data_IF_036214252669
#
_entry.id   IF_036214252669
#
_cell.length_a   1.000
_cell.length_b   1.000
_cell.length_c   1.000
_cell.angle_alpha   90.00
_cell.angle_beta   90.00
_cell.angle_gamma   90.00
#
_symmetry.space_group_name_H-M   'P 1'
#
loop_
_entity.id
_entity.type
_entity.pdbx_description
1 polymer ?
#
# COMPACT_ATOMS: atom_id res chain seq x y z
N UNK A 1 -11.10 -5.79 18.46
CA UNK A 1 -12.69 -6.09 18.60
C UNK A 1 -12.38 -6.66 17.01
N UNK A 2 -13.00 -7.65 16.37
CA UNK A 2 -13.01 -8.25 14.84
C UNK A 2 -14.11 -7.79 14.35
N UNK A 3 -14.05 -6.88 13.53
CA UNK A 3 -15.08 -5.65 12.97
C UNK A 3 -15.70 -6.73 11.55
N UNK A 4 -14.85 -7.15 10.79
CA UNK A 4 -15.06 -8.05 9.08
C UNK A 4 -14.06 -9.12 9.43
N UNK A 5 -14.77 -10.49 8.91
CA UNK A 5 -14.26 -11.07 8.63
C UNK A 5 -14.66 -12.57 7.52
N UNK A 6 -14.49 -13.57 7.13
CA UNK A 6 -15.06 -14.17 6.04
C UNK A 6 -14.99 -13.50 5.04
N UNK A 7 -13.97 -12.33 4.85
CA UNK A 7 -13.39 -11.93 3.12
C UNK A 7 -11.67 -12.43 2.68
N UNK A 8 -11.48 -13.23 1.77
CA UNK A 8 -10.15 -13.63 1.16
C UNK A 8 -9.60 -12.66 -0.02
N UNK A 9 -8.48 -12.57 0.02
CA UNK A 9 -8.05 -11.46 -1.22
C UNK A 9 -6.89 -12.53 -1.96
N UNK A 10 -6.98 -12.97 -3.06
CA UNK A 10 -6.04 -13.90 -3.97
C UNK A 10 -4.94 -13.04 -4.42
N UNK A 11 -4.24 -13.57 -3.74
CA UNK A 11 -2.59 -12.57 -4.06
C UNK A 11 -1.68 -14.41 -4.67
N UNK A 12 -1.12 -13.72 -5.55
CA UNK A 12 -0.06 -14.94 -6.50
C UNK A 12 -1.11 -16.16 -6.66
N UNK A 13 -2.29 -16.52 -7.33
CA UNK A 13 -3.32 -17.63 -7.20
C UNK A 13 -3.65 -17.94 -5.83
N UNK A 14 -3.08 -17.49 -4.62
CA UNK A 14 -3.22 -18.07 -3.59
C UNK A 14 -4.49 -16.92 -2.52
N UNK A 15 -5.36 -17.90 -2.02
CA UNK A 15 -6.49 -17.23 -1.38
C UNK A 15 -5.64 -16.78 0.42
N UNK A 16 -5.78 -15.40 0.70
CA UNK A 16 -5.43 -15.06 2.11
C UNK A 16 -6.67 -14.26 2.42
N UNK A 17 -7.02 -14.83 3.81
CA UNK A 17 -8.19 -14.63 4.45
C UNK A 17 -7.73 -13.43 5.19
N UNK A 18 -8.61 -12.53 5.44
CA UNK A 18 -8.64 -10.63 5.26
C UNK A 18 -9.21 -10.48 6.37
N UNK A 19 -8.60 -10.12 7.88
CA UNK A 19 -9.56 -10.22 8.71
C UNK A 19 -9.05 -8.36 8.88
N UNK A 20 -10.55 -7.90 9.80
CA UNK A 20 -10.49 -6.48 9.59
C UNK A 20 -10.76 -6.29 11.49
N UNK A 21 -9.48 -6.07 12.01
CA UNK A 21 -9.62 -5.72 13.60
C UNK A 21 -10.19 -4.04 14.00
N UNK A 22 -10.72 -3.60 14.45
CA UNK A 22 -10.85 -2.03 14.79
C UNK A 22 -10.54 -1.74 16.22
N UNK A 23 -10.11 -0.48 16.82
CA UNK A 23 -9.98 -0.11 18.20
C UNK A 23 -10.44 1.40 17.82
N UNK A 24 -11.00 2.32 18.96
CA UNK A 24 -11.55 3.88 18.99
C UNK A 24 -10.56 4.74 19.35
N UNK A 25 -10.41 5.54 19.32
CA UNK A 25 -10.00 6.37 20.07
C UNK A 25 -10.36 7.81 20.21
N UNK A 26 -11.84 8.08 21.47
CA UNK A 26 -12.70 8.51 21.68
C UNK A 26 -12.83 9.63 21.67
N UNK A 27 -11.54 10.41 22.18
CA UNK A 27 -11.06 11.54 22.80
C UNK A 27 -10.56 12.93 21.41
N UNK A 28 -10.37 11.75 20.02
CA UNK A 28 -10.01 12.17 18.76
C UNK A 28 -10.81 11.82 17.62
N UNK A 29 -11.90 11.43 18.58
CA UNK A 29 -12.95 10.87 17.36
C UNK A 29 -12.07 10.07 16.14
N UNK A 30 -11.43 8.98 16.03
CA UNK A 30 -10.51 8.38 15.54
C UNK A 30 -10.99 6.97 15.25
N UNK A 31 -11.12 6.23 14.76
CA UNK A 31 -11.56 4.67 14.47
C UNK A 31 -9.88 3.81 13.50
N UNK A 32 -9.28 2.94 14.33
CA UNK A 32 -8.15 2.15 13.74
C UNK A 32 -8.59 1.22 13.25
N UNK A 33 -8.13 0.70 12.18
CA UNK A 33 -8.42 -0.19 11.23
C UNK A 33 -7.62 -1.43 11.29
N UNK A 34 -7.32 -2.38 11.91
CA UNK A 34 -6.22 -3.01 11.45
C UNK A 34 -6.34 -3.88 10.46
N UNK A 35 -5.62 -3.87 9.19
CA UNK A 35 -5.43 -5.04 7.88
C UNK A 35 -4.93 -6.26 8.49
N UNK A 36 -5.01 -7.47 8.94
CA UNK A 36 -4.81 -8.39 9.40
C UNK A 36 -5.08 -9.88 9.24
N UNK A 37 -3.73 -10.56 8.92
CA UNK A 37 -3.65 -12.07 8.21
C UNK A 37 -2.60 -12.35 9.27
N UNK A 38 -2.55 -13.94 9.37
CA UNK A 38 -1.68 -14.39 10.12
C UNK A 38 -0.47 -14.97 9.19
N UNK A 39 -0.92 -15.02 8.45
CA UNK A 39 0.76 -15.31 7.17
C UNK A 39 1.33 -14.41 6.84
N UNK A 40 0.68 -13.06 7.08
CA UNK A 40 1.41 -11.72 6.66
C UNK A 40 2.30 -10.57 7.37
N UNK A 41 1.65 -10.92 8.87
CA UNK A 41 1.29 -10.04 9.90
C UNK A 41 1.63 -10.41 11.16
N UNK A 42 1.49 -11.53 11.31
CA UNK A 42 2.06 -12.37 12.59
C UNK A 42 3.38 -12.39 12.66
N UNK A 43 3.93 -11.37 13.16
CA UNK A 43 5.71 -10.94 12.68
C UNK A 43 6.13 -10.34 13.86
N UNK A 44 7.44 -10.39 14.43
CA UNK A 44 7.89 -9.32 15.64
C UNK A 44 8.46 -8.20 14.85
N UNK A 45 8.47 -8.14 13.73
CA UNK A 45 9.15 -6.81 12.83
C UNK A 45 8.50 -6.40 11.50
N UNK A 46 8.50 -5.22 11.47
CA UNK A 46 7.62 -4.58 10.08
C UNK A 46 7.60 -5.17 8.78
N UNK A 47 8.84 -5.03 8.33
CA UNK A 47 9.38 -5.09 7.07
C UNK A 47 10.93 -6.17 6.81
N UNK A 48 11.39 -5.88 8.16
CA UNK A 48 13.12 -6.06 8.03
C UNK A 48 12.52 -7.54 8.64
N UNK A 49 13.61 -8.81 8.96
CA UNK A 49 14.18 -10.08 9.67
C UNK A 49 15.12 -9.09 10.56
N UNK A 50 15.78 -9.94 11.50
CA UNK A 50 16.10 -9.94 12.68
C UNK A 50 17.64 -9.57 11.73
N UNK A 51 18.24 -9.89 11.12
CA UNK A 51 19.32 -9.58 10.06
C UNK A 51 19.48 -8.26 9.27
N UNK A 52 18.24 -7.41 9.40
CA UNK A 52 18.17 -6.34 8.32
C UNK A 52 17.40 -6.21 7.13
N UNK A 53 17.78 -7.70 6.59
CA UNK A 53 17.22 -8.02 5.13
C UNK A 53 15.36 -8.07 5.43
N UNK A 54 15.07 -7.76 4.26
CA UNK A 54 13.49 -7.81 3.74
C UNK A 54 13.42 -8.73 3.91
N UNK A 55 11.84 -9.47 4.44
CA UNK A 55 11.44 -10.13 3.95
C UNK A 55 10.97 -10.59 2.71
N UNK A 56 11.24 -11.54 2.70
CA UNK A 56 10.98 -12.38 0.81
C UNK A 56 10.03 -11.70 0.38
N UNK A 57 8.88 -12.30 0.95
CA UNK A 57 7.34 -11.70 0.93
C UNK A 57 6.29 -10.58 0.65
N UNK A 58 7.22 -9.69 1.14
CA UNK A 58 7.04 -7.75 1.25
C UNK A 58 6.75 -7.43 0.07
N UNK A 59 6.80 -8.27 -1.08
CA UNK A 59 5.83 -7.94 -2.20
C UNK A 59 4.51 -7.94 -2.20
N UNK A 60 4.07 -9.28 -1.80
CA UNK A 60 2.58 -9.86 -1.34
C UNK A 60 1.80 -9.26 -0.34
N UNK A 61 2.90 -8.93 0.70
CA UNK A 61 2.22 -8.24 1.66
C UNK A 61 1.93 -6.37 1.47
N UNK A 62 2.60 -6.26 0.64
CA UNK A 62 2.23 -4.50 0.16
C UNK A 62 1.18 -4.80 -0.59
N UNK A 63 1.02 -5.83 -1.62
CA UNK A 63 -0.26 -5.83 -1.97
C UNK A 63 -1.66 -6.29 -1.64
N UNK A 64 -1.26 -6.82 -0.81
CA UNK A 64 -2.59 -7.72 0.53
C UNK A 64 -2.94 -6.54 1.45
N UNK A 65 -1.94 -5.96 1.63
CA UNK A 65 -2.08 -4.40 2.45
C UNK A 65 -3.08 -3.37 1.50
N UNK A 66 -2.40 -3.47 0.88
CA UNK A 66 -3.21 -2.01 -0.55
C UNK A 66 -4.76 -2.45 -0.60
N UNK A 67 -4.59 -4.22 -1.24
CA UNK A 67 -6.42 -4.28 -1.38
C UNK A 67 -7.07 -4.47 -0.37
N UNK A 68 -6.18 -4.95 0.72
CA UNK A 68 -7.16 -4.82 2.16
C UNK A 68 -7.68 -4.01 2.32
N UNK A 69 -6.92 -2.57 2.27
CA UNK A 69 -7.41 -1.46 2.76
C UNK A 69 -8.92 -1.03 1.93
N UNK A 70 -8.76 -1.38 0.52
CA UNK A 70 -10.08 -0.70 -0.46
C UNK A 70 -11.00 -1.26 -0.01
N UNK A 71 -10.89 -2.97 0.00
CA UNK A 71 -11.82 -3.66 -0.01
C UNK A 71 -12.48 -3.27 1.54
N UNK A 72 -12.44 -2.99 2.46
CA UNK A 72 -12.38 -2.36 3.99
C UNK A 72 -13.28 -1.44 3.80
N UNK A 73 -12.83 -0.27 3.27
CA UNK A 73 -13.34 0.77 2.49
C UNK A 73 -14.64 0.49 1.58
N UNK A 74 -14.96 -0.11 0.39
CA UNK A 74 -15.84 -0.86 -0.09
C UNK A 74 -17.06 -1.68 1.24
N UNK A 75 -16.20 -2.64 1.67
CA UNK A 75 -17.39 -2.98 2.48
C UNK A 75 -17.75 -2.26 4.06
N UNK A 76 -17.31 -1.29 4.18
CA UNK A 76 -17.93 -0.10 5.18
C UNK A 76 -19.14 0.77 4.45
N UNK A 77 -18.95 0.53 2.97
CA UNK A 77 -20.06 1.75 2.31
C UNK A 77 -19.55 2.76 2.58
N UNK A 78 -17.89 3.16 2.80
CA UNK A 78 -17.24 4.43 2.58
C UNK A 78 -16.66 5.28 1.84
N UNK A 79 -16.76 6.53 1.33
CA UNK A 79 -16.33 7.20 0.13
C UNK A 79 -15.15 8.15 1.02
N UNK A 80 -14.16 7.48 0.96
CA UNK A 80 -13.62 8.64 1.63
C UNK A 80 -12.93 10.54 0.41
N UNK A 81 -13.18 11.07 1.03
CA UNK A 81 -12.53 12.30 0.24
C UNK A 81 -11.14 12.49 -0.30
N UNK A 82 -10.55 12.17 0.58
CA UNK A 82 -8.96 11.59 0.49
C UNK A 82 -8.28 10.69 1.34
N UNK A 83 -7.41 9.37 0.76
CA UNK A 83 -6.74 8.51 0.79
C UNK A 83 -5.15 9.09 1.47
N UNK A 84 -4.98 9.16 2.65
CA UNK A 84 -3.70 9.26 3.03
C UNK A 84 -2.52 7.94 3.22
N UNK A 85 -1.73 7.70 2.28
CA UNK A 85 -0.68 7.25 1.93
C UNK A 85 0.33 8.01 2.80
N UNK A 86 0.90 6.60 4.06
CA UNK A 86 2.21 7.26 4.90
C UNK A 86 3.63 5.73 4.67
N UNK A 87 4.50 6.56 3.76
CA UNK A 87 5.49 5.23 3.74
C UNK A 87 5.57 4.50 2.64
N UNK A 88 6.59 3.79 2.56
CA UNK A 88 6.92 2.97 1.45
C UNK A 88 5.72 1.72 1.24
N UNK A 89 5.26 1.42 2.84
CA UNK A 89 4.33 0.25 2.65
C UNK A 89 2.56 0.06 2.05
N UNK A 90 2.78 1.78 1.99
CA UNK A 90 1.72 2.32 1.08
C UNK A 90 1.75 2.69 0.13
N UNK A 91 2.96 2.30 -0.87
CA UNK A 91 3.07 3.11 -1.82
C UNK A 91 2.52 2.43 -3.39
N UNK A 92 1.84 1.07 -2.96
CA UNK A 92 0.97 0.63 -4.29
C UNK A 92 -0.38 1.18 -4.30
N UNK A 93 -0.64 1.95 -3.21
CA UNK A 93 -2.22 1.99 -2.87
C UNK A 93 -2.30 3.16 -4.62
N UNK A 94 -1.80 4.23 -4.07
CA UNK A 94 -2.02 5.71 -5.22
C UNK A 94 -2.33 4.69 -6.83
N UNK A 95 -1.53 3.73 -6.85
CA UNK A 95 -1.74 2.79 -8.10
C UNK A 95 -2.53 2.08 -8.26
N UNK A 96 -3.16 1.77 -7.21
CA UNK A 96 -4.54 0.41 -7.39
C UNK A 96 -5.42 1.61 -7.11
N UNK A 97 -5.77 2.69 -6.86
CA UNK A 97 -6.81 3.71 -7.04
C UNK A 97 -7.08 4.60 -8.48
N UNK A 98 -5.81 4.52 -8.77
CA UNK A 98 -5.70 5.41 -10.10
C UNK A 98 -5.47 4.70 -11.29
N UNK A 99 -5.12 3.25 -11.31
CA UNK A 99 -4.91 2.21 -12.51
C UNK A 99 -5.41 0.92 -12.58
N UNK A 100 -5.95 0.61 -11.46
CA UNK A 100 -6.73 -0.32 -11.63
C UNK A 100 -8.22 -0.56 -11.61
N UNK A 101 -8.85 -1.65 -11.08
CA UNK A 101 -10.75 -1.72 -11.04
C UNK A 101 -11.10 -0.58 -10.13
N UNK A 102 -10.24 -0.44 -9.18
CA UNK A 102 -10.53 0.96 -8.36
C UNK A 102 -11.54 1.75 -9.12
N UNK A 103 -10.32 2.69 -10.10
CA UNK A 103 -10.04 3.56 -10.78
C UNK A 103 -11.54 4.27 -11.08
N UNK A 104 -12.61 2.95 -11.23
CA UNK A 104 -13.94 3.34 -11.87
C UNK A 104 -14.69 3.01 -11.00
N UNK A 105 -14.42 2.79 -9.68
CA UNK A 105 -15.35 2.33 -8.50
C UNK A 105 -15.94 3.62 -7.49
N UNK A 106 -17.30 3.59 -7.27
CA UNK A 106 -18.22 4.49 -7.09
C UNK A 106 -17.22 5.03 -5.69
N UNK A 107 -16.49 4.43 -4.78
CA UNK A 107 -16.09 5.03 -4.00
C UNK A 107 -14.90 5.33 -3.83
N UNK A 108 -14.09 5.52 -4.85
CA UNK A 108 -12.85 5.55 -4.98
C UNK A 108 -12.85 6.77 -6.36
N UNK A 109 -13.55 6.99 -6.81
CA UNK A 109 -13.60 8.07 -8.01
C UNK A 109 -13.30 9.07 -7.88
N UNK A 110 -13.53 9.92 -7.07
CA UNK A 110 -14.06 11.16 -6.46
C UNK A 110 -12.44 11.35 -5.77
N UNK A 111 -11.63 10.71 -4.96
CA UNK A 111 -10.83 10.08 -4.00
C UNK A 111 -9.67 11.05 -4.50
N UNK A 112 -9.16 12.17 -3.55
CA UNK A 112 -7.53 12.42 -3.73
C UNK A 112 -7.04 11.53 -2.87
N UNK A 113 -5.72 11.01 -3.56
CA UNK A 113 -4.50 10.53 -2.59
C UNK A 113 -3.53 11.73 -2.77
N UNK A 114 -3.33 11.52 -1.67
CA UNK A 114 -2.09 12.39 -0.48
C UNK A 114 -0.79 10.94 -0.30
N UNK A 115 0.12 11.01 -0.35
CA UNK A 115 1.43 10.60 -0.12
C UNK A 115 1.87 11.35 1.07
N UNK A 116 2.71 10.76 1.98
CA UNK A 116 3.50 11.22 2.49
C UNK A 116 4.76 10.50 2.70
N UNK A 117 5.88 11.39 2.12
CA UNK A 117 7.23 10.91 2.48
C UNK A 117 8.03 10.77 3.77
N UNK A 118 8.69 9.60 4.26
CA UNK A 118 9.09 9.46 5.29
C UNK A 118 10.45 8.88 5.20
N UNK A 119 11.25 8.91 6.34
CA UNK A 119 12.78 8.19 6.13
C UNK A 119 12.81 6.93 6.50
N UNK A 120 12.28 5.87 5.76
CA UNK A 120 11.65 4.45 5.84
C UNK A 120 12.38 3.94 4.77
N UNK A 121 13.57 4.53 4.06
CA UNK A 121 14.12 3.55 2.88
C UNK A 121 14.93 2.44 3.53
N UNK A 122 14.39 1.30 2.43
CA UNK A 122 15.23 -0.09 2.67
C UNK A 122 16.22 0.00 1.85
N UNK A 123 17.53 -1.23 1.93
CA UNK A 123 18.02 -1.40 1.06
C UNK A 123 17.53 -2.54 0.08
N UNK A 124 17.96 -2.92 -1.22
CA UNK A 124 17.67 -3.56 -2.05
C UNK A 124 16.82 -3.34 -3.06
N UNK A 125 15.67 -4.52 -3.27
CA UNK A 125 15.08 -4.75 -4.15
C UNK A 125 13.66 -5.69 -3.29
N UNK A 126 12.42 -5.53 -4.08
CA UNK A 126 11.90 -6.56 -3.66
C UNK A 126 11.77 -8.05 -4.44
N UNK A 127 11.33 -8.91 -4.48
CA UNK A 127 11.86 -10.33 -5.38
C UNK A 127 11.08 -9.87 -6.70
N UNK A 128 11.90 -10.54 -7.91
CA UNK A 128 12.09 -10.50 -9.05
C UNK A 128 10.35 -10.65 -9.87
N UNK A 129 9.93 -11.79 -9.11
CA UNK A 129 7.89 -12.16 -9.29
C UNK A 129 7.16 -10.93 -9.23
N UNK A 130 7.70 -9.92 -8.46
CA UNK A 130 7.08 -8.71 -7.96
C UNK A 130 5.80 -8.33 -9.30
N UNK A 131 6.59 -7.78 -10.40
CA UNK A 131 5.97 -7.19 -11.16
C UNK A 131 5.31 -8.28 -11.99
N UNK A 132 5.60 -9.95 -12.30
CA UNK A 132 4.69 -10.39 -12.11
C UNK A 132 3.11 -10.67 -11.87
N UNK A 133 3.49 -10.87 -10.53
CA UNK A 133 2.03 -10.53 -9.50
C UNK A 133 1.39 -9.16 -9.96
N UNK A 134 1.95 -7.90 -9.95
CA UNK A 134 1.27 -6.85 -9.92
C UNK A 134 0.98 -6.67 -11.52
N UNK A 135 0.57 -7.44 -12.38
CA UNK A 135 0.36 -7.07 -14.11
C UNK A 135 -0.94 -7.71 -13.43
N UNK A 136 -1.40 -8.92 -12.70
CA UNK A 136 -2.79 -9.94 -12.90
C UNK A 136 -3.77 -8.45 -12.09
N UNK A 137 -3.32 -7.97 -10.96
CA UNK A 137 -4.03 -6.74 -10.61
C UNK A 137 -4.60 -5.55 -11.40
N UNK A 138 -3.77 -5.03 -12.49
CA UNK A 138 -4.47 -4.26 -13.81
C UNK A 138 -3.25 -3.25 -13.87
N UNK A 139 -3.25 -2.18 -14.40
CA UNK A 139 -2.32 -1.02 -15.20
C UNK A 139 -2.32 -1.38 -16.51
N UNK A 140 -1.16 -0.51 -17.43
CA UNK A 140 -0.61 -0.57 -18.37
C UNK A 140 0.84 -0.30 -18.67
N UNK A 141 1.15 -1.22 -20.13
CA UNK A 141 2.52 -1.46 -20.20
C UNK A 141 3.55 0.30 -19.89
N UNK A 142 2.83 1.08 -19.79
CA UNK A 142 3.64 2.45 -19.66
C UNK A 142 3.58 1.70 -17.97
N UNK A 143 2.90 1.81 -16.81
CA UNK A 143 2.83 1.14 -15.41
C UNK A 143 3.62 0.66 -15.18
N UNK A 144 3.78 -0.63 -15.90
CA UNK A 144 4.34 -1.19 -15.29
C UNK A 144 5.99 -1.29 -15.68
N UNK A 145 6.42 -0.49 -16.37
CA UNK A 145 7.59 0.06 -16.59
C UNK A 145 8.36 0.65 -15.14
N UNK A 146 7.73 1.75 -14.68
CA UNK A 146 8.00 1.77 -13.50
C UNK A 146 8.44 0.97 -11.95
N UNK A 147 7.61 -0.63 -12.38
CA UNK A 147 7.74 -1.41 -11.46
C UNK A 147 8.73 -2.34 -11.61
N UNK A 148 9.81 -2.27 -12.73
CA UNK A 148 10.70 -3.10 -12.87
C UNK A 148 11.43 -3.78 -12.43
N UNK A 149 12.22 -2.78 -11.62
CA UNK A 149 13.27 -2.52 -10.40
C UNK A 149 12.40 -2.17 -9.40
N UNK A 150 11.76 -3.22 -8.58
CA UNK A 150 11.25 -2.79 -7.47
C UNK A 150 12.30 -2.20 -6.13
N UNK A 151 13.27 -1.31 -6.59
CA UNK A 151 13.66 -0.49 -5.43
C UNK A 151 12.86 0.24 -4.23
N UNK A 152 13.60 0.68 -3.27
CA UNK A 152 12.69 1.78 -2.56
C UNK A 152 12.35 2.77 -3.40
N UNK A 153 13.36 3.31 -4.19
CA UNK A 153 13.51 4.76 -5.29
C UNK A 153 12.26 4.93 -5.97
N UNK A 154 11.89 3.34 -7.22
CA UNK A 154 11.34 3.23 -7.73
C UNK A 154 9.66 2.87 -7.55
N UNK A 155 9.75 2.32 -6.80
CA UNK A 155 7.87 2.41 -5.52
C UNK A 155 7.70 3.55 -5.18
N UNK A 156 8.66 4.79 -4.75
CA UNK A 156 8.21 5.66 -4.07
C UNK A 156 7.91 6.31 -5.38
N UNK A 157 8.78 6.52 -6.26
CA UNK A 157 8.62 7.52 -7.40
C UNK A 157 7.42 7.18 -8.58
N UNK A 158 7.13 5.88 -8.42
CA UNK A 158 5.52 5.41 -9.07
C UNK A 158 4.96 6.06 -7.94
N UNK A 159 4.80 6.12 -6.64
CA UNK A 159 3.86 6.05 -5.55
C UNK A 159 3.68 7.64 -5.96
N UNK A 160 4.40 8.66 -6.33
CA UNK A 160 4.10 10.26 -6.63
C UNK A 160 3.69 10.17 -7.89
N UNK A 161 4.00 9.90 -8.57
CA UNK A 161 3.48 9.73 -10.10
C UNK A 161 1.87 9.53 -10.10
N UNK A 162 1.55 8.64 -9.12
CA UNK A 162 -0.17 8.56 -8.87
C UNK A 162 -0.78 9.13 -7.69
N UNK A 163 -0.46 10.16 -6.91
CA UNK A 163 -0.69 10.69 -6.27
C UNK A 163 -0.86 12.13 -6.59
N UNK A 164 -2.01 12.59 -5.85
CA UNK A 164 -2.71 14.02 -6.10
C UNK A 164 -1.81 15.12 -5.55
N UNK A 165 -1.04 14.70 -4.35
CA UNK A 165 -0.04 16.00 -3.86
C UNK A 165 0.83 15.01 -3.06
N UNK A 166 1.90 15.69 -2.91
CA UNK A 166 3.28 15.40 -2.02
C UNK A 166 3.84 15.61 -0.88
N UNK A 167 3.56 15.17 0.45
CA UNK A 167 4.15 15.58 1.46
C UNK A 167 5.37 15.35 2.04
N UNK A 168 6.35 16.30 2.56
CA UNK A 168 7.96 15.47 3.30
C UNK A 168 7.10 15.70 4.91
N UNK A 169 7.02 14.57 5.08
CA UNK A 169 6.40 14.65 6.89
C UNK A 169 7.81 14.52 7.58
N UNK A 170 8.76 14.47 7.21
CA UNK A 170 10.02 14.75 8.80
C UNK A 170 11.78 15.06 7.71
N UNK A 171 12.42 15.25 8.39
CA UNK A 171 13.99 15.31 7.82
C UNK A 171 14.11 14.09 7.46
N UNK A 172 15.40 14.22 6.60
CA UNK A 172 15.87 13.27 6.34
C UNK A 172 15.57 12.28 4.74
N UNK A 173 14.59 12.68 4.48
CA UNK A 173 13.88 12.14 3.54
C UNK A 173 15.16 12.28 2.36
N UNK A 174 14.82 11.18 1.65
CA UNK A 174 15.64 10.83 0.26
C UNK A 174 15.55 11.89 -0.65
N UNK A 175 16.44 12.92 -0.91
CA UNK A 175 16.73 14.23 -1.43
C UNK A 175 15.80 13.65 -3.31
N UNK A 176 16.17 12.67 -3.68
CA UNK A 176 16.30 12.13 -5.33
C UNK A 176 14.54 12.26 -5.13
N UNK A 177 13.89 11.26 -4.16
CA UNK A 177 12.34 11.54 -4.00
C UNK A 177 11.97 13.03 -3.66
N UNK A 178 12.57 13.78 -3.05
CA UNK A 178 12.18 15.58 -3.10
C UNK A 178 12.05 15.85 -4.66
N UNK A 179 13.13 16.36 -5.47
CA UNK A 179 13.07 16.66 -6.72
C UNK A 179 12.28 15.63 -7.36
N UNK A 180 12.30 14.80 -7.47
CA UNK A 180 11.09 13.70 -8.22
C UNK A 180 9.65 14.68 -8.19
N UNK A 181 9.39 14.85 -7.08
CA UNK A 181 8.24 15.58 -6.51
C UNK A 181 7.12 16.76 -6.58
N UNK A 182 8.76 17.65 -7.76
CA UNK A 182 8.98 18.90 -7.72
C UNK A 182 8.53 19.08 -9.22
#
# INVERSE_FOLDING_TARGET
>A
VIRLSGMNLIIDDSDHQLIIKVASIQSARLQVYFIDNEDYFQRKANALDVDGSLFKDNDERVMFYARGVLETIKKLSWKPNVIHCVGWFTALLPFYVKRTEYKNNPFFNDSKVVLSLFNDEFQGSLVETFLKKLKVEGGTQKDWKAYKEPTYLNLMKAAISYSDAVVVAQEGVNQELIDFAI
#
